data_IF_423466058801
#
_entry.id   IF_423466058801
#
_cell.length_a   1.000
_cell.length_b   1.000
_cell.length_c   1.000
_cell.angle_alpha   90.00
_cell.angle_beta   90.00
_cell.angle_gamma   90.00
#
_symmetry.space_group_name_H-M   'P 1'
#
loop_
_entity.id
_entity.type
_entity.pdbx_description
1 polymer ?
#
# COMPACT_ATOMS: atom_id res chain seq x y z
N UNK A 1 0.05 -15.52 -9.20
CA UNK A 1 0.16 -13.82 -10.47
C UNK A 1 0.20 -12.50 -9.65
N UNK A 2 1.74 -12.01 -9.95
CA UNK A 2 1.56 -10.51 -9.08
C UNK A 2 0.93 -9.24 -9.91
N UNK A 3 -0.11 -8.89 -9.23
CA UNK A 3 -0.74 -7.39 -9.88
C UNK A 3 0.07 -6.18 -9.07
N UNK A 4 0.81 -5.18 -10.09
CA UNK A 4 1.09 -3.68 -9.46
C UNK A 4 -0.27 -3.25 -9.00
N UNK A 5 -0.03 -2.32 -7.91
CA UNK A 5 -0.81 -1.51 -6.97
C UNK A 5 0.34 -0.28 -6.81
N UNK A 6 -0.31 0.37 -6.79
CA UNK A 6 0.82 2.20 -6.68
C UNK A 6 -0.45 2.83 -5.43
N UNK A 7 -0.29 2.81 -4.32
CA UNK A 7 -0.64 3.59 -3.06
C UNK A 7 -0.41 4.87 -3.01
N UNK A 8 -1.50 5.48 -2.75
CA UNK A 8 -1.00 6.90 -2.04
C UNK A 8 -0.49 6.90 -0.66
N UNK A 9 0.54 7.41 -0.31
CA UNK A 9 1.17 7.26 1.21
C UNK A 9 1.30 8.90 1.23
N UNK A 10 0.56 9.24 2.84
CA UNK A 10 0.74 10.25 3.20
C UNK A 10 2.15 10.08 4.35
N UNK A 11 3.27 11.05 4.34
CA UNK A 11 4.39 10.66 4.78
C UNK A 11 4.67 12.19 5.80
N UNK A 12 4.47 12.31 6.97
CA UNK A 12 4.39 13.25 8.28
C UNK A 12 5.61 12.87 8.98
N UNK A 13 6.36 14.19 8.82
CA UNK A 13 7.69 14.58 9.78
C UNK A 13 7.25 14.89 10.90
N UNK A 14 7.84 13.70 11.98
CA UNK A 14 7.55 14.14 13.48
C UNK A 14 8.95 14.63 13.86
N UNK A 15 9.00 15.24 15.62
CA UNK A 15 10.24 15.76 15.57
C UNK A 15 11.45 14.40 15.74
N UNK A 16 11.23 13.45 15.70
CA UNK A 16 12.46 12.52 15.90
C UNK A 16 12.53 11.51 14.88
N UNK A 17 10.94 10.97 14.54
CA UNK A 17 10.75 10.14 13.30
C UNK A 17 9.64 10.87 12.13
N UNK A 18 9.74 10.17 10.94
CA UNK A 18 8.23 9.66 10.27
C UNK A 18 7.49 8.78 10.50
N UNK A 19 6.25 8.86 10.08
CA UNK A 19 5.30 7.94 10.47
C UNK A 19 4.38 8.05 8.69
N UNK A 20 3.77 7.43 8.10
CA UNK A 20 3.37 6.97 7.04
C UNK A 20 1.51 6.39 6.93
N UNK A 21 0.85 6.84 5.96
CA UNK A 21 -0.20 5.95 6.17
C UNK A 21 -0.56 6.01 5.18
N UNK A 22 -1.72 5.26 4.92
CA UNK A 22 -2.13 5.16 3.01
C UNK A 22 -3.61 5.29 3.37
N UNK A 23 -4.60 6.87 2.86
CA UNK A 23 -5.79 6.73 2.67
C UNK A 23 -6.45 5.96 2.46
N UNK A 24 -6.27 5.45 1.70
CA UNK A 24 -7.19 4.15 0.34
C UNK A 24 -6.81 3.07 1.40
N UNK A 25 -5.83 2.26 2.34
CA UNK A 25 -5.75 1.35 2.47
C UNK A 25 -6.01 1.58 4.19
N UNK A 26 -6.98 1.37 4.99
CA UNK A 26 -7.50 2.11 6.30
C UNK A 26 -6.53 0.97 7.28
N UNK A 27 -6.06 1.63 8.69
CA UNK A 27 -5.24 0.67 9.11
C UNK A 27 -3.89 0.24 8.81
N UNK A 28 -3.35 0.56 7.50
CA UNK A 28 -2.00 0.35 7.25
C UNK A 28 -0.91 1.53 7.26
N UNK A 29 -0.34 1.56 8.28
CA UNK A 29 0.65 2.78 9.07
C UNK A 29 1.72 1.77 9.05
N UNK A 30 2.99 3.33 8.79
CA UNK A 30 4.07 2.76 9.70
C UNK A 30 5.27 3.74 10.10
N UNK A 31 5.99 3.71 11.27
CA UNK A 31 6.71 4.80 11.92
C UNK A 31 8.18 4.31 11.70
N UNK A 32 9.38 5.10 11.12
CA UNK A 32 10.08 4.82 11.06
C UNK A 32 11.53 6.21 10.87
N UNK A 33 12.63 5.86 11.41
CA UNK A 33 13.51 7.32 11.84
C UNK A 33 13.48 7.91 10.16
N UNK A 34 14.06 7.37 9.43
CA UNK A 34 14.24 8.37 8.08
C UNK A 34 13.15 8.10 7.12
N UNK A 35 13.15 8.45 6.06
CA UNK A 35 11.69 8.64 5.12
C UNK A 35 11.69 7.61 4.18
N UNK A 36 13.43 7.04 3.94
CA UNK A 36 13.35 5.81 3.58
C UNK A 36 13.40 4.55 3.69
N UNK A 37 13.11 4.51 5.35
CA UNK A 37 12.56 3.54 5.96
C UNK A 37 11.16 3.14 6.23
N UNK A 38 10.48 4.72 6.52
CA UNK A 38 9.36 4.41 6.65
C UNK A 38 8.53 3.77 5.42
N UNK A 39 9.12 4.57 4.45
CA UNK A 39 8.61 4.31 3.09
C UNK A 39 8.59 2.51 2.65
N UNK A 40 10.00 1.79 3.28
CA UNK A 40 9.54 0.76 3.13
C UNK A 40 9.20 -0.29 3.76
N UNK A 41 9.17 0.09 5.09
CA UNK A 41 8.19 -0.39 6.17
C UNK A 41 6.65 -0.57 5.74
N UNK A 42 6.17 0.55 5.02
CA UNK A 42 5.09 1.00 4.97
C UNK A 42 4.58 0.13 2.93
N UNK A 43 5.64 -0.26 2.34
CA UNK A 43 5.83 -1.01 1.04
C UNK A 43 5.27 -2.35 1.68
N UNK A 44 6.16 -2.87 3.04
CA UNK A 44 5.63 -4.31 3.24
C UNK A 44 4.62 -4.60 3.80
N UNK A 45 4.06 -3.52 4.47
CA UNK A 45 2.66 -3.45 5.06
C UNK A 45 1.72 -3.47 4.35
N UNK A 46 1.90 -2.34 3.09
CA UNK A 46 1.12 -2.62 2.15
C UNK A 46 1.15 -4.23 1.70
N UNK A 47 1.93 -4.68 1.28
CA UNK A 47 1.93 -5.77 0.44
C UNK A 47 1.70 -7.03 1.34
N UNK A 48 1.69 -7.14 2.66
CA UNK A 48 1.06 -7.79 3.20
C UNK A 48 -0.37 -7.73 3.48
N UNK A 49 -0.96 -6.46 3.46
CA UNK A 49 -2.04 -6.17 3.98
C UNK A 49 -3.23 -6.22 2.40
N UNK A 50 -2.42 -5.96 1.32
CA UNK A 50 -3.06 -6.31 0.28
C UNK A 50 -3.42 -8.15 -0.13
N UNK A 51 -2.47 -8.84 0.23
CA UNK A 51 -2.41 -9.99 -0.01
C UNK A 51 -3.82 -10.65 0.72
N UNK A 52 -3.51 -10.26 1.74
CA UNK A 52 -5.14 -10.78 2.62
C UNK A 52 -6.54 -10.37 2.14
N UNK A 53 -6.39 -8.88 1.41
CA UNK A 53 -7.28 -8.67 0.79
C UNK A 53 -7.92 -9.31 -0.17
N UNK A 54 -6.64 -9.35 -0.71
CA UNK A 54 -6.99 -10.83 -2.28
C UNK A 54 -7.52 -11.83 -1.78
N UNK A 55 -7.10 -12.47 -1.02
CA UNK A 55 -6.87 -14.11 -0.70
C UNK A 55 -8.50 -13.98 0.01
N UNK A 56 -9.26 -13.39 0.77
CA UNK A 56 -10.63 -13.59 1.13
C UNK A 56 -11.11 -12.36 0.05
N UNK A 57 -10.70 -12.03 -1.38
CA UNK A 57 -11.97 -11.83 -2.19
C UNK A 57 -12.40 -10.26 -1.43
N UNK A 58 -11.82 -9.27 -0.71
CA UNK A 58 -12.29 -8.60 -0.49
C UNK A 58 -12.44 -7.10 -2.14
N UNK A 59 -12.57 -6.50 -2.03
CA UNK A 59 -12.55 -5.29 -2.69
C UNK A 59 -11.28 -4.19 -3.10
N UNK A 60 -10.15 -4.87 -3.64
CA UNK A 60 -8.94 -3.88 -3.76
C UNK A 60 -9.18 -2.25 -4.22
N UNK A 61 -8.20 -1.96 -3.33
CA UNK A 61 -8.37 -0.34 -3.80
C UNK A 61 -7.80 -0.44 -5.29
N UNK A 62 -8.16 1.08 -5.82
CA UNK A 62 -7.78 1.53 -7.34
C UNK A 62 -6.17 1.93 -6.99
N UNK A 63 -5.55 1.63 -8.37
CA UNK A 63 -4.38 2.50 -7.99
C UNK A 63 -4.57 3.96 -8.05
N UNK A 64 -3.49 4.91 -7.50
CA UNK A 64 -4.19 6.08 -7.21
C UNK A 64 -3.08 6.86 -8.99
N UNK A 65 -3.93 7.79 -9.35
CA UNK A 65 -3.59 8.38 -10.08
C UNK A 65 -2.05 9.23 -10.35
N UNK A 66 -1.09 9.15 -11.00
CA UNK A 66 0.34 10.02 -10.49
C UNK A 66 -0.22 11.57 -10.25
N UNK A 67 0.55 12.47 -9.40
CA UNK A 67 0.23 13.07 -9.07
C UNK A 67 1.93 13.75 -7.84
N UNK A 68 2.73 15.04 -8.76
CA UNK A 68 3.47 14.89 -8.40
C UNK A 68 4.06 15.49 -6.94
N UNK A 69 3.34 16.11 -6.56
CA UNK A 69 3.13 16.75 -5.13
C UNK A 69 2.93 15.77 -3.70
N UNK A 70 3.03 14.21 -4.17
CA UNK A 70 2.13 12.90 -3.47
C UNK A 70 3.22 12.01 -3.41
N UNK A 71 3.09 11.19 -2.30
CA UNK A 71 4.20 9.96 -2.21
C UNK A 71 3.66 9.26 -2.76
N UNK A 72 4.29 7.84 -3.93
CA UNK A 72 3.12 6.70 -3.98
C UNK A 72 3.99 5.60 -3.84
N UNK A 73 3.78 4.17 -3.06
CA UNK A 73 4.56 3.36 -2.98
C UNK A 73 4.12 2.11 -3.86
N UNK A 74 4.85 1.42 -5.00
CA UNK A 74 4.46 0.19 -5.91
C UNK A 74 4.36 -0.84 -5.31
N UNK A 75 3.90 -1.50 -4.89
CA UNK A 75 3.49 -3.11 -4.40
C UNK A 75 2.95 -3.88 -5.56
N UNK A 76 3.90 -5.17 -5.51
CA UNK A 76 3.38 -6.37 -6.02
C UNK A 76 2.53 -7.03 -5.29
N UNK A 77 1.68 -7.92 -5.85
CA UNK A 77 0.62 -8.40 -4.48
C UNK A 77 0.61 -9.68 -5.74
N UNK A 78 0.80 -10.97 -4.75
CA UNK A 78 0.14 -12.06 -5.06
C UNK A 78 -1.44 -12.24 -5.64
N UNK A 79 -2.04 -12.24 -6.18
CA UNK A 79 -3.59 -12.67 -6.51
C UNK A 79 -3.76 -14.01 -6.92
N UNK A 80 -4.59 -14.44 -5.81
CA UNK A 80 -4.97 -15.65 -6.47
C UNK A 80 -6.00 -15.91 -7.70
N UNK A 81 -5.92 -16.90 -8.61
CA UNK A 81 -6.22 -17.34 -9.69
C UNK A 81 -7.71 -17.14 -9.73
N UNK A 82 -8.56 -17.66 -8.43
CA UNK A 82 -10.04 -17.71 -7.88
C UNK A 82 -10.35 -16.12 -8.30
N UNK A 83 -9.22 -15.31 -7.75
CA UNK A 83 -10.15 -13.69 -7.16
C UNK A 83 -10.10 -12.81 -8.71
N UNK A 84 -9.31 -13.33 -9.63
CA UNK A 84 -8.93 -12.61 -11.03
C UNK A 84 -10.10 -13.34 -11.75
N UNK A 85 -10.58 -14.37 -11.82
CA UNK A 85 -11.81 -14.77 -12.16
C UNK A 85 -13.22 -14.59 -12.04
N UNK A 86 -13.48 -13.57 -10.78
CA UNK A 86 -14.34 -13.11 -10.60
C UNK A 86 -14.86 -11.79 -10.95
N UNK A 87 -15.57 -12.08 -11.93
CA UNK A 87 -16.53 -11.42 -12.96
C UNK A 87 -17.34 -10.05 -11.97
N UNK A 88 -16.54 -9.01 -12.07
CA UNK A 88 -17.12 -7.90 -11.66
C UNK A 88 -18.47 -7.44 -10.72
#
# INVERSE_FOLDING_TARGET
MYTPYRILVVLEKGSRNYSAYAPEVPGCVATGKTREETLQLMREALALHLEGMAEDGDEMPLSAAPDDEAHFVEVEVEVPATAMHRAG
#
